data_IF_958929279445
#
_entry.id   IF_958929279445
#
_cell.length_a   1.000
_cell.length_b   1.000
_cell.length_c   1.000
_cell.angle_alpha   90.00
_cell.angle_beta   90.00
_cell.angle_gamma   90.00
#
_symmetry.space_group_name_H-M   'P 1'
#
loop_
_entity.id
_entity.type
_entity.pdbx_description
1 polymer ?
#
# COMPACT_ATOMS: atom_id res chain seq x y z
N UNK A 1 5.68 27.46 1.59
CA UNK A 1 4.72 26.34 1.81
C UNK A 1 5.10 25.65 2.81
N UNK A 2 3.31 25.31 3.55
CA UNK A 2 3.63 24.49 4.49
C UNK A 2 4.31 23.29 4.78
N UNK A 3 5.33 22.99 5.51
CA UNK A 3 6.61 21.84 5.46
C UNK A 3 5.39 20.22 5.56
N UNK A 4 5.30 19.61 5.87
CA UNK A 4 5.42 18.38 5.46
C UNK A 4 5.68 17.62 6.71
N UNK A 5 5.28 17.15 7.97
CA UNK A 5 5.97 16.57 9.07
C UNK A 5 6.71 15.48 8.66
N UNK A 6 8.40 15.34 8.96
CA UNK A 6 9.59 14.25 8.78
C UNK A 6 8.25 12.85 9.22
N UNK A 7 7.68 12.61 10.20
CA UNK A 7 7.38 11.35 11.13
C UNK A 7 6.10 11.34 10.34
N UNK A 8 5.67 11.54 8.86
CA UNK A 8 4.80 11.28 7.75
C UNK A 8 5.51 9.94 7.20
N UNK A 9 6.65 10.17 6.21
CA UNK A 9 7.32 9.55 5.91
C UNK A 9 7.71 8.22 6.70
N UNK A 10 7.32 7.14 5.65
CA UNK A 10 6.88 5.67 6.57
C UNK A 10 7.92 4.97 5.34
N UNK A 11 8.65 3.54 6.07
CA UNK A 11 9.65 3.19 5.24
C UNK A 11 8.66 1.68 4.79
N UNK A 12 8.97 0.85 4.07
CA UNK A 12 9.04 -0.39 3.35
C UNK A 12 9.60 -1.10 2.85
N UNK A 13 9.35 -2.37 3.16
CA UNK A 13 10.55 -3.46 3.35
C UNK A 13 10.59 -4.16 1.79
N UNK A 14 10.34 -3.67 1.05
CA UNK A 14 10.20 -4.59 -0.25
C UNK A 14 11.74 -4.34 -1.14
N UNK A 15 12.26 -3.70 -1.24
CA UNK A 15 13.36 -3.23 -1.60
C UNK A 15 14.44 -3.63 -1.18
N UNK A 16 14.10 -4.61 0.34
CA UNK A 16 14.84 -5.13 1.44
C UNK A 16 15.22 -6.90 1.43
N UNK A 17 14.08 -7.25 0.14
CA UNK A 17 13.40 -8.43 0.16
C UNK A 17 15.09 -9.56 0.44
N UNK A 18 16.14 -8.84 0.12
CA UNK A 18 17.06 -10.23 0.00
C UNK A 18 18.03 -9.72 1.48
N UNK A 19 17.47 -9.21 2.28
CA UNK A 19 18.02 -8.78 3.36
C UNK A 19 16.93 -9.53 4.48
N UNK A 20 17.88 -9.80 5.88
CA UNK A 20 16.97 -10.00 6.79
C UNK A 20 15.76 -8.83 7.54
N UNK A 21 14.43 -8.97 8.03
CA UNK A 21 13.77 -8.41 8.09
C UNK A 21 14.21 -7.37 8.79
N UNK A 22 14.94 -7.81 10.29
CA UNK A 22 15.69 -7.00 11.03
C UNK A 22 16.77 -5.59 10.21
N UNK A 23 17.42 -6.62 9.60
CA UNK A 23 18.23 -5.44 9.08
C UNK A 23 17.61 -4.03 8.04
N UNK A 24 16.39 -4.44 7.66
CA UNK A 24 15.10 -3.23 7.39
C UNK A 24 14.70 -2.54 8.56
N UNK A 25 14.55 -3.14 9.37
CA UNK A 25 14.18 -2.42 10.93
C UNK A 25 15.05 -1.63 11.41
N UNK A 26 16.68 -1.93 11.44
CA UNK A 26 17.60 -1.04 11.85
C UNK A 26 17.75 0.01 10.84
N UNK A 27 17.63 -0.28 9.31
CA UNK A 27 18.40 1.09 8.18
C UNK A 27 16.62 2.01 9.17
N UNK A 28 15.30 1.98 9.32
CA UNK A 28 14.52 2.43 9.65
C UNK A 28 15.10 3.18 10.95
N UNK A 29 15.38 2.97 11.89
CA UNK A 29 16.02 3.34 13.07
C UNK A 29 16.80 4.67 12.85
N UNK A 30 18.16 3.85 11.80
CA UNK A 30 19.30 4.51 11.87
C UNK A 30 18.93 5.78 11.10
N UNK A 31 17.55 5.58 9.74
CA UNK A 31 17.30 7.14 9.38
C UNK A 31 16.02 7.75 10.07
N UNK A 32 16.05 7.21 11.09
CA UNK A 32 14.72 7.69 12.20
C UNK A 32 13.85 8.07 11.62
N UNK A 33 12.99 7.28 11.43
CA UNK A 33 11.59 6.85 10.74
C UNK A 33 10.74 5.76 12.21
N UNK A 34 9.83 6.93 12.38
CA UNK A 34 8.93 6.12 13.30
C UNK A 34 7.79 5.12 12.63
N UNK A 35 7.70 5.33 11.33
CA UNK A 35 6.44 4.55 10.88
C UNK A 35 6.60 3.93 9.67
N UNK A 36 6.16 2.85 9.89
CA UNK A 36 6.62 1.26 8.72
C UNK A 36 5.52 1.07 8.01
N UNK A 37 5.20 0.77 6.93
CA UNK A 37 4.87 -0.63 6.26
C UNK A 37 5.27 -1.61 6.06
N UNK A 38 4.68 -2.99 6.09
CA UNK A 38 4.71 -3.82 6.70
C UNK A 38 4.37 -4.66 5.22
N UNK A 39 5.14 -4.92 4.09
CA UNK A 39 4.90 -6.13 3.13
C UNK A 39 4.89 -7.36 3.37
N UNK A 40 4.05 -7.82 3.62
CA UNK A 40 3.81 -9.36 3.77
C UNK A 40 3.51 -10.33 2.63
N UNK A 41 5.05 -10.52 2.20
CA UNK A 41 5.67 -11.31 1.31
C UNK A 41 7.01 -12.54 1.96
N UNK A 42 7.14 -12.93 1.44
CA UNK A 42 8.28 -14.29 1.55
C UNK A 42 9.61 -13.12 1.05
N UNK A 43 10.59 -13.08 1.62
CA UNK A 43 11.67 -14.25 3.30
C UNK A 43 10.83 -13.34 4.30
N UNK A 44 9.96 -12.28 4.64
CA UNK A 44 10.06 -11.16 5.58
C UNK A 44 8.77 -11.71 6.33
N UNK A 45 7.51 -11.48 5.90
CA UNK A 45 6.00 -11.39 6.74
C UNK A 45 5.16 -12.31 5.79
N UNK A 46 5.34 -13.52 5.11
CA UNK A 46 4.45 -13.86 4.28
C UNK A 46 3.39 -14.91 5.05
N UNK A 47 2.39 -14.40 5.30
CA UNK A 47 0.98 -14.90 5.96
C UNK A 47 1.17 -16.39 6.44
N UNK A 48 1.31 -17.24 5.10
CA UNK A 48 0.79 -18.69 4.96
C UNK A 48 2.43 -19.32 5.65
N UNK A 49 3.70 -19.03 5.85
CA UNK A 49 4.35 -19.34 6.74
C UNK A 49 4.52 -19.14 7.87
N UNK A 50 3.65 -17.91 8.54
CA UNK A 50 3.80 -17.47 9.49
C UNK A 50 2.84 -18.34 10.55
N UNK A 51 3.63 -18.78 11.76
CA UNK A 51 2.54 -18.48 12.94
C UNK A 51 2.47 -17.71 14.26
N UNK A 52 1.82 -18.01 14.97
CA UNK A 52 1.32 -16.84 16.06
C UNK A 52 2.60 -16.63 16.81
N UNK A 53 3.84 -17.32 17.50
CA UNK A 53 4.98 -17.32 18.03
C UNK A 53 5.84 -16.07 16.99
N UNK A 54 6.31 -16.13 15.74
CA UNK A 54 6.46 -15.55 14.79
C UNK A 54 6.08 -14.36 14.42
N UNK A 55 4.97 -14.10 14.44
CA UNK A 55 4.41 -12.28 14.64
C UNK A 55 4.42 -12.05 16.03
N UNK A 56 4.45 -12.72 17.24
CA UNK A 56 4.82 -12.39 18.16
C UNK A 56 6.44 -11.79 18.15
N UNK A 57 7.57 -12.23 17.58
CA UNK A 57 8.49 -12.07 17.45
C UNK A 57 9.09 -11.15 16.68
N UNK A 58 8.30 -10.76 15.64
CA UNK A 58 8.30 -9.69 14.72
C UNK A 58 7.81 -8.39 15.25
N UNK A 59 6.43 -8.36 15.95
CA UNK A 59 5.97 -7.11 17.06
C UNK A 59 7.50 -6.93 18.16
N UNK A 60 7.60 -7.52 18.72
CA UNK A 60 8.50 -7.08 19.42
C UNK A 60 9.95 -6.62 19.07
N UNK A 61 10.51 -6.74 17.71
CA UNK A 61 11.45 -6.10 17.33
C UNK A 61 11.13 -5.16 16.18
N UNK A 62 10.00 -4.80 16.05
CA UNK A 62 9.46 -3.30 15.58
C UNK A 62 9.48 -2.68 16.85
N UNK A 63 8.51 -3.27 18.28
CA UNK A 63 8.23 -2.17 19.45
C UNK A 63 9.67 -2.18 19.84
N UNK A 64 10.89 -2.91 19.90
CA UNK A 64 12.20 -2.51 20.17
C UNK A 64 12.57 -1.41 19.40
N UNK A 65 12.15 -1.21 18.47
CA UNK A 65 13.06 0.25 17.78
C UNK A 65 11.54 1.34 17.50
N UNK A 66 10.87 1.29 18.80
CA UNK A 66 9.78 2.15 18.60
C UNK A 66 9.58 2.61 17.03
N UNK A 67 9.34 1.49 16.29
CA UNK A 67 8.35 1.73 15.00
C UNK A 67 7.22 1.87 14.74
N UNK A 68 5.95 1.83 14.41
CA UNK A 68 4.45 2.11 14.56
C UNK A 68 4.32 1.33 13.24
N UNK A 69 3.72 0.31 13.00
CA UNK A 69 2.95 -0.10 11.30
C UNK A 69 1.79 0.79 11.37
N UNK A 70 2.09 1.05 10.14
CA UNK A 70 0.69 1.77 9.69
C UNK A 70 -0.21 1.50 8.79
N UNK A 71 0.39 -0.16 8.08
CA UNK A 71 -0.27 -0.56 6.93
C UNK A 71 0.20 -2.24 7.06
N UNK A 72 -0.51 -3.00 6.90
CA UNK A 72 0.51 -4.59 6.48
C UNK A 72 -0.48 -4.77 4.69
N UNK A 73 0.50 -4.49 4.10
CA UNK A 73 0.25 -5.15 2.41
C UNK A 73 0.94 -6.22 1.87
N UNK A 74 -0.34 -7.19 2.08
CA UNK A 74 -0.24 -8.50 1.65
C UNK A 74 0.90 -8.66 0.04
N UNK A 75 1.57 -9.41 -0.26
CA UNK A 75 1.46 -9.06 -1.75
C UNK A 75 0.49 -9.86 -2.39
N UNK A 76 0.18 -9.46 -3.38
CA UNK A 76 -1.35 -9.69 -4.45
C UNK A 76 -1.00 -9.69 -5.65
N UNK A 77 0.36 -8.93 -6.28
CA UNK A 77 0.51 -9.09 -7.78
C UNK A 77 1.50 -9.82 -8.35
N UNK A 78 2.55 -10.13 -7.57
CA UNK A 78 3.59 -11.05 -8.07
C UNK A 78 2.89 -12.79 -7.44
N UNK A 79 1.76 -12.73 -6.61
CA UNK A 79 1.26 -14.11 -6.44
C UNK A 79 -0.05 -14.22 -6.49
N UNK A 80 -0.05 -16.25 -6.90
CA UNK A 80 -1.61 -16.58 -7.59
C UNK A 80 -2.35 -15.83 -6.46
N UNK A 81 -2.63 -14.84 -6.38
CA UNK A 81 -4.05 -13.97 -5.12
C UNK A 81 -4.70 -13.40 -6.27
N UNK A 82 -5.93 -13.50 -6.95
CA UNK A 82 -6.90 -12.47 -7.06
C UNK A 82 -8.61 -12.97 -7.02
N UNK A 83 -9.13 -11.58 -6.34
CA UNK A 83 -10.26 -11.42 -5.70
C UNK A 83 -11.52 -11.26 -6.67
N UNK A 84 -11.02 -10.98 -7.91
CA UNK A 84 -12.03 -11.17 -9.47
C UNK A 84 -11.49 -12.51 -9.84
N UNK A 85 -10.82 -13.26 -9.62
CA UNK A 85 -10.60 -14.59 -10.17
C UNK A 85 -11.93 -15.47 -10.56
N UNK A 86 -12.12 -15.55 -11.99
CA UNK A 86 -13.32 -16.66 -12.56
C UNK A 86 -13.41 -17.90 -11.72
N UNK A 87 -12.53 -18.59 -11.50
CA UNK A 87 -11.82 -19.97 -10.97
C UNK A 87 -12.29 -19.65 -9.30
N UNK A 88 -13.38 -20.59 -8.84
CA UNK A 88 -13.76 -20.57 -7.76
C UNK A 88 -12.78 -20.44 -7.02
N UNK A 89 -12.08 -21.82 -6.74
CA UNK A 89 -10.34 -22.20 -5.66
C UNK A 89 -10.14 -20.88 -5.89
N UNK A 90 -9.22 -19.94 -6.74
CA UNK A 90 -8.38 -19.26 -6.69
C UNK A 90 -9.05 -17.76 -5.77
N UNK A 91 -10.19 -18.19 -6.27
CA UNK A 91 -11.13 -17.06 -5.44
C UNK A 91 -11.06 -16.71 -4.41
N UNK A 92 -11.62 -18.00 -3.47
CA UNK A 92 -11.76 -18.24 -2.25
C UNK A 92 -10.19 -18.56 -1.78
N UNK A 93 -9.32 -19.11 -2.05
CA UNK A 93 -8.02 -18.59 -1.43
C UNK A 93 -7.10 -17.96 -1.26
N UNK A 94 -7.88 -16.40 -2.28
CA UNK A 94 -7.29 -15.47 -1.62
C UNK A 94 -8.19 -14.57 -1.36
N UNK A 95 -9.12 -14.31 -0.64
CA UNK A 95 -10.40 -14.45 0.28
C UNK A 95 -9.93 -14.77 1.73
N UNK A 96 -9.32 -15.93 1.57
CA UNK A 96 -8.73 -16.77 2.84
C UNK A 96 -7.09 -16.19 3.25
N UNK A 97 -6.20 -16.08 2.02
CA UNK A 97 -5.38 -15.39 1.94
C UNK A 97 -5.44 -13.55 2.91
N UNK A 98 -6.43 -13.26 2.25
CA UNK A 98 -6.74 -11.29 3.08
C UNK A 98 -7.50 -11.89 4.17
N UNK A 99 -8.23 -12.44 4.55
CA UNK A 99 -8.67 -12.79 6.01
C UNK A 99 -7.18 -12.76 7.17
N UNK A 100 -6.45 -13.99 7.07
CA UNK A 100 -5.19 -14.24 7.43
C UNK A 100 -4.38 -12.97 7.99
N UNK A 101 -3.99 -12.21 6.54
CA UNK A 101 -3.17 -10.74 6.62
C UNK A 101 -3.91 -9.62 7.49
N UNK A 102 -5.14 -9.75 7.61
CA UNK A 102 -6.15 -8.79 8.49
C UNK A 102 -5.84 -9.66 10.29
N UNK A 103 -5.83 -10.47 10.36
CA UNK A 103 -5.24 -11.29 11.82
C UNK A 103 -3.98 -10.89 11.96
N UNK A 104 -3.13 -11.26 10.74
CA UNK A 104 -1.55 -10.39 11.40
C UNK A 104 -1.38 -9.22 11.45
N UNK A 105 -2.27 -8.29 10.47
CA UNK A 105 -2.31 -6.92 10.54
C UNK A 105 -2.69 -6.50 12.34
N UNK A 106 -4.11 -7.00 12.52
CA UNK A 106 -4.38 -7.00 14.10
C UNK A 106 -3.49 -7.43 14.95
N UNK A 107 -2.93 -8.70 14.88
CA UNK A 107 -1.83 -8.61 15.96
C UNK A 107 -0.75 -7.98 16.01
N UNK A 108 -0.07 -7.41 14.66
CA UNK A 108 1.27 -6.26 14.49
C UNK A 108 0.26 -4.92 14.66
N UNK A 109 -0.79 -4.29 15.34
CA UNK A 109 -1.16 -3.69 15.73
C UNK A 109 -1.53 -2.97 14.80
N UNK A 110 -1.59 -3.26 13.57
CA UNK A 110 -1.09 -2.29 12.30
C UNK A 110 -3.20 -1.81 11.90
N UNK A 111 -3.17 -0.85 11.77
CA UNK A 111 -4.75 0.00 11.75
C UNK A 111 -5.20 -0.84 10.42
N UNK A 112 -4.66 -0.71 9.06
CA UNK A 112 -4.71 -1.23 8.11
C UNK A 112 -4.49 -2.38 7.35
N UNK A 113 -5.02 -2.79 6.14
CA UNK A 113 -4.37 -3.40 5.53
C UNK A 113 -4.05 -2.89 3.80
N UNK A 114 -3.60 -3.01 2.95
CA UNK A 114 -3.98 -2.78 1.68
C UNK A 114 -4.53 -3.84 0.71
N UNK A 115 -5.49 -3.59 -0.02
CA UNK A 115 -5.83 -4.57 -0.42
C UNK A 115 -6.64 -3.99 -2.30
N UNK A 116 -6.04 -4.76 -3.05
CA UNK A 116 -6.51 -4.64 -4.42
C UNK A 116 -7.88 -5.38 -4.99
N UNK A 117 -8.87 -5.08 -5.92
CA UNK A 117 -9.83 -5.78 -6.42
C UNK A 117 -9.53 -7.06 -7.58
N UNK A 118 -8.63 -7.06 -8.28
CA UNK A 118 -7.71 -7.97 -8.84
C UNK A 118 -7.70 -7.80 -10.25
N UNK A 119 -8.23 -8.66 -10.77
CA UNK A 119 -8.18 -8.67 -12.33
C UNK A 119 -9.31 -9.66 -13.16
N UNK A 120 -9.89 -9.07 -14.18
CA UNK A 120 -9.94 -10.15 -15.00
C UNK A 120 -9.87 -10.20 -15.76
N UNK A 121 -10.01 -11.67 -16.57
CA UNK A 121 -9.80 -12.24 -18.55
C UNK A 121 -9.80 -10.61 -19.13
N UNK A 122 -8.75 -10.41 -19.98
CA UNK A 122 -8.69 -9.54 -20.80
C UNK A 122 -9.74 -9.60 -22.40
N UNK A 123 -9.61 -10.82 -22.24
CA UNK A 123 -10.65 -11.38 -23.49
C UNK A 123 -12.01 -11.69 -23.07
N UNK A 124 -12.55 -11.31 -21.84
CA UNK A 124 -13.78 -11.22 -21.30
C UNK A 124 -14.43 -10.10 -21.01
N UNK A 125 -15.25 -10.08 -20.56
CA UNK A 125 -16.18 -8.50 -20.30
C UNK A 125 -15.80 -8.44 -19.09
N UNK A 126 -15.71 -7.47 -18.73
CA UNK A 126 -15.01 -6.45 -17.31
C UNK A 126 -16.46 -6.74 -15.99
N UNK A 127 -17.77 -6.89 -16.50
CA UNK A 127 -18.94 -6.47 -15.64
C UNK A 127 -18.72 -7.25 -14.44
N UNK A 128 -18.31 -8.65 -15.19
CA UNK A 128 -18.61 -9.69 -14.28
C UNK A 128 -17.48 -10.34 -13.07
N UNK A 129 -15.98 -9.62 -13.88
CA UNK A 129 -14.93 -9.98 -12.90
C UNK A 129 -15.24 -8.90 -11.96
N UNK A 130 -15.44 -7.35 -12.15
CA UNK A 130 -15.95 -6.42 -10.93
C UNK A 130 -17.29 -6.69 -10.21
N UNK A 131 -18.48 -7.63 -10.63
CA UNK A 131 -19.38 -8.61 -9.44
C UNK A 131 -18.28 -9.18 -8.42
N UNK A 132 -17.39 -10.12 -9.23
CA UNK A 132 -16.83 -10.67 -7.92
C UNK A 132 -15.76 -10.68 -7.04
N UNK A 133 -14.75 -9.19 -7.56
CA UNK A 133 -14.26 -8.50 -7.04
C UNK A 133 -15.07 -7.93 -5.95
N UNK A 134 -16.15 -7.56 -6.18
CA UNK A 134 -17.17 -6.69 -5.07
C UNK A 134 -17.49 -7.55 -4.20
N UNK A 135 -18.12 -8.66 -4.51
CA UNK A 135 -18.72 -9.68 -3.59
C UNK A 135 -17.13 -10.25 -2.49
N UNK A 136 -16.45 -10.16 -3.18
CA UNK A 136 -15.10 -10.77 -2.31
C UNK A 136 -14.61 -9.47 -1.45
N UNK A 137 -14.75 -8.74 -1.99
CA UNK A 137 -14.28 -7.06 -1.45
C UNK A 137 -15.43 -7.53 0.30
N UNK A 138 -16.93 -7.15 0.24
CA UNK A 138 -17.70 -7.59 0.58
C UNK A 138 -17.62 -8.46 1.76
N UNK A 139 -17.39 -9.21 1.51
CA UNK A 139 -16.60 -10.86 2.41
C UNK A 139 -15.55 -9.98 3.38
N UNK A 140 -14.93 -9.51 2.66
CA UNK A 140 -13.33 -9.04 3.48
C UNK A 140 -13.70 -7.70 4.60
N UNK A 141 -14.47 -6.70 3.71
CA UNK A 141 -14.91 -5.48 4.98
C UNK A 141 -15.68 -6.50 5.90
N UNK A 142 -16.29 -7.50 5.96
CA UNK A 142 -17.14 -7.56 6.63
C UNK A 142 -16.26 -8.39 8.10
N UNK A 143 -15.48 -9.30 7.38
CA UNK A 143 -14.33 -9.68 8.47
C UNK A 143 -13.35 -8.96 9.13
N UNK A 144 -13.25 -7.76 8.17
CA UNK A 144 -11.91 -6.43 8.64
C UNK A 144 -12.63 -5.62 10.02
N UNK A 145 -14.30 -5.59 9.16
CA UNK A 145 -14.53 -4.64 10.38
C UNK A 145 -14.84 -5.09 11.72
N UNK A 146 -15.64 -6.54 12.00
CA UNK A 146 -14.73 -7.55 13.61
C UNK A 146 -13.84 -7.40 13.92
N UNK A 147 -13.16 -7.10 13.48
CA UNK A 147 -11.83 -7.20 13.78
C UNK A 147 -10.59 -5.00 13.98
N UNK A 148 -11.67 -4.48 13.92
CA UNK A 148 -11.30 -2.98 14.09
C UNK A 148 -10.12 -2.36 12.92
N UNK A 149 -10.63 -3.41 11.68
CA UNK A 149 -9.00 -3.08 10.71
C UNK A 149 -9.76 -2.42 9.44
N UNK A 150 -9.42 -1.21 9.34
CA UNK A 150 -9.25 -0.30 7.98
C UNK A 150 -8.77 -1.43 6.67
N UNK A 151 -9.61 -1.19 5.26
CA UNK A 151 -9.02 -1.88 4.10
C UNK A 151 -9.23 -0.93 3.15
N UNK A 152 -7.95 -0.48 2.64
CA UNK A 152 -6.93 0.38 2.01
C UNK A 152 -7.27 -0.17 0.25
N UNK A 153 -8.13 0.42 -0.56
CA UNK A 153 -8.26 -0.19 -1.66
C UNK A 153 -7.56 0.61 -2.34
N UNK A 154 -6.88 0.04 -2.93
CA UNK A 154 -5.49 0.31 -4.36
C UNK A 154 -5.79 0.33 -5.40
N UNK A 155 -5.99 1.75 -6.55
CA UNK A 155 -6.01 1.18 -7.57
C UNK A 155 -4.87 1.03 -8.40
N UNK A 156 -4.62 0.12 -9.09
CA UNK A 156 -3.44 -0.32 -10.14
C UNK A 156 -3.51 0.40 -11.08
N UNK A 157 -2.06 0.03 -11.94
CA UNK A 157 -1.81 0.36 -13.43
C UNK A 157 -2.77 -0.71 -14.42
N UNK A 158 -2.44 -0.13 -15.53
CA UNK A 158 -3.54 -0.96 -16.11
C UNK A 158 -2.72 -2.74 -16.87
N UNK A 159 -1.62 -2.74 -16.74
CA UNK A 159 -0.87 -3.53 -17.17
C UNK A 159 -1.06 -4.49 -15.83
N UNK A 160 -1.55 -4.49 -14.51
CA UNK A 160 -1.49 -5.33 -13.16
C UNK A 160 -2.88 -5.57 -13.44
N UNK A 161 -3.71 -4.52 -13.39
CA UNK A 161 -5.81 -4.57 -13.23
C UNK A 161 -6.35 -4.07 -14.56
N UNK A 162 -7.62 -4.53 -14.73
CA UNK A 162 -8.53 -3.95 -15.67
C UNK A 162 -9.94 -4.20 -15.23
N UNK A 163 -9.59 -3.61 -13.44
CA UNK A 163 -10.94 -3.54 -12.32
C UNK A 163 -10.74 -1.94 -11.95
N UNK A 164 -9.89 -1.97 -11.24
CA UNK A 164 -10.02 -0.29 -10.42
C UNK A 164 -8.57 -0.07 -10.89
N UNK A 165 -8.55 0.70 -11.36
CA UNK A 165 -7.28 1.67 -12.46
C UNK A 165 -7.45 3.09 -11.80
N UNK A 166 -8.78 4.04 -12.08
CA UNK A 166 -8.69 5.34 -11.95
C UNK A 166 -9.20 5.45 -10.49
N UNK A 167 -9.75 6.65 -10.65
CA UNK A 167 -10.25 7.45 -9.16
C UNK A 167 -11.96 7.37 -9.36
N UNK A 168 -12.15 7.00 -10.78
CA UNK A 168 -13.77 7.39 -11.05
C UNK A 168 -13.59 5.16 -10.56
N UNK A 169 -12.96 4.49 -11.02
CA UNK A 169 -13.44 3.09 -10.90
C UNK A 169 -13.46 2.83 -9.37
N UNK A 170 -12.30 3.65 -8.58
CA UNK A 170 -12.27 3.51 -6.91
C UNK A 170 -13.53 3.82 -6.11
N UNK A 171 -14.06 4.67 -6.76
CA UNK A 171 -15.44 5.37 -5.97
C UNK A 171 -16.63 4.79 -6.46
N UNK A 172 -16.45 4.49 -7.35
CA UNK A 172 -18.24 3.36 -8.20
C UNK A 172 -17.49 1.50 -7.11
N UNK A 173 -16.95 1.36 -6.84
CA UNK A 173 -16.69 0.43 -5.64
C UNK A 173 -16.42 0.52 -4.76
N UNK A 174 -16.29 1.71 -4.01
CA UNK A 174 -16.56 2.20 -2.79
C UNK A 174 -18.06 2.40 -2.62
N UNK A 175 -18.50 3.35 -3.22
CA UNK A 175 -19.85 3.75 -3.57
C UNK A 175 -20.97 2.24 -3.42
N UNK A 176 -20.39 1.15 -4.01
CA UNK A 176 -21.42 -0.02 -4.33
C UNK A 176 -21.37 -1.13 -3.24
N UNK A 177 -20.10 -1.04 -2.31
CA UNK A 177 -20.13 -1.41 -0.99
C UNK A 177 -20.34 -0.84 0.49
N UNK A 178 -20.22 0.42 0.28
CA UNK A 178 -20.76 1.53 1.05
C UNK A 178 -20.36 1.15 2.67
N UNK A 179 -19.33 0.80 2.92
CA UNK A 179 -18.76 0.69 4.37
C UNK A 179 -17.81 1.19 4.66
N UNK A 180 -17.67 2.03 6.32
CA UNK A 180 -16.61 2.50 6.66
C UNK A 180 -15.56 1.79 6.87
N UNK A 181 -15.19 0.36 6.84
CA UNK A 181 -14.46 -0.06 6.50
C UNK A 181 -13.23 -0.50 5.53
N UNK A 182 -13.85 0.23 4.67
CA UNK A 182 -13.05 0.26 2.82
C UNK A 182 -13.37 1.53 2.68
N UNK A 183 -11.87 2.02 2.14
CA UNK A 183 -11.76 3.10 2.06
C UNK A 183 -10.76 3.17 0.82
N UNK A 184 -10.37 4.58 -0.01
CA UNK A 184 -9.67 4.23 -1.04
C UNK A 184 -8.14 4.93 -1.08
N UNK A 185 -7.35 4.76 -1.28
CA UNK A 185 -6.07 4.79 -1.20
C UNK A 185 -5.26 5.08 -2.62
N UNK A 186 -4.25 5.97 -2.51
CA UNK A 186 -3.40 6.24 -4.15
C UNK A 186 -2.15 5.50 -3.86
N UNK A 187 -1.45 5.11 -5.04
CA UNK A 187 -0.13 5.68 -5.83
C UNK A 187 -0.01 6.34 -6.83
N UNK A 188 0.89 7.03 -6.40
CA UNK A 188 1.94 7.90 -6.99
C UNK A 188 1.93 7.44 -8.66
N UNK A 189 2.28 6.68 -8.92
CA UNK A 189 3.06 5.67 -10.37
C UNK A 189 1.43 5.24 -10.96
N UNK A 190 0.43 4.78 -10.44
CA UNK A 190 -0.64 4.41 -11.24
C UNK A 190 -1.56 5.59 -11.64
N UNK A 191 -1.61 7.02 -10.67
CA UNK A 191 -2.14 8.64 -10.68
C UNK A 191 -1.58 8.53 -11.38
N UNK A 192 0.26 9.17 -11.71
CA UNK A 192 0.69 9.36 -12.90
C UNK A 192 0.81 8.56 -14.17
N UNK A 193 0.15 7.46 -14.37
CA UNK A 193 0.07 7.00 -15.39
C UNK A 193 -1.43 7.31 -16.24
N UNK A 194 -2.31 7.37 -15.22
CA UNK A 194 -3.27 7.30 -15.75
C UNK A 194 -4.07 9.10 -15.91
N UNK A 195 -2.72 9.80 -15.97
CA UNK A 195 -2.57 11.78 -16.09
C UNK A 195 -3.89 11.61 -15.15
N UNK A 196 -3.95 11.39 -13.72
CA UNK A 196 -4.61 12.17 -12.79
C UNK A 196 -4.24 13.10 -12.03
N UNK A 197 -4.94 13.84 -11.17
CA UNK A 197 -4.07 14.96 -9.96
C UNK A 197 -4.87 14.18 -8.85
N UNK A 198 -3.50 14.43 -7.65
CA UNK A 198 -3.93 14.10 -6.91
C UNK A 198 -4.62 14.86 -5.69
N UNK A 199 -5.22 16.13 -6.13
CA UNK A 199 -5.99 17.02 -5.74
C UNK A 199 -7.67 15.98 -5.89
N UNK A 200 -7.71 15.74 -6.80
CA UNK A 200 -8.84 15.07 -7.21
C UNK A 200 -8.93 14.20 -6.05
N UNK A 201 -8.30 13.17 -5.86
CA UNK A 201 -8.70 12.13 -4.76
C UNK A 201 -9.10 13.07 -3.20
N UNK A 202 -8.09 13.85 -2.68
CA UNK A 202 -8.77 14.59 -1.61
C UNK A 202 -10.43 15.28 -1.98
N UNK A 203 -10.27 16.04 -3.03
CA UNK A 203 -11.75 16.84 -3.41
C UNK A 203 -13.06 15.52 -3.41
N UNK A 204 -12.68 14.29 -4.12
CA UNK A 204 -13.80 13.74 -4.24
C UNK A 204 -14.06 12.46 -2.96
N UNK A 205 -12.69 11.71 -2.60
CA UNK A 205 -13.23 10.83 -1.36
C UNK A 205 -13.21 11.41 0.01
N UNK A 206 -12.62 12.43 0.03
CA UNK A 206 -12.79 13.19 1.45
C UNK A 206 -12.02 12.28 2.31
N UNK A 207 -12.99 12.38 3.46
CA UNK A 207 -12.46 11.09 5.10
C UNK A 207 -12.65 9.52 4.01
N UNK A 208 -12.52 9.55 3.24
CA UNK A 208 -12.93 7.90 2.50
C UNK A 208 -11.24 7.77 2.10
N UNK A 209 -10.28 8.92 1.60
CA UNK A 209 -9.27 8.91 1.33
C UNK A 209 -8.14 8.75 2.49
N UNK A 210 -7.73 7.35 2.45
CA UNK A 210 -6.79 7.00 3.76
C UNK A 210 -5.22 6.92 3.88
N UNK A 211 -4.94 6.42 2.43
CA UNK A 211 -3.31 6.16 2.60
C UNK A 211 -2.81 6.84 1.19
N UNK A 212 -1.25 7.00 0.91
CA UNK A 212 -0.86 7.34 0.07
C UNK A 212 0.75 6.31 -0.10
N UNK A 213 0.84 5.88 -1.04
CA UNK A 213 2.22 5.43 -1.89
C UNK A 213 2.67 6.33 -2.42
N UNK A 214 3.93 6.81 -1.91
CA UNK A 214 5.08 8.22 -2.31
C UNK A 214 6.28 8.05 -2.85
N UNK A 215 5.79 7.66 -3.95
CA UNK A 215 7.64 7.68 -4.61
C UNK A 215 7.00 7.91 -6.13
N UNK A 216 8.82 8.02 -6.38
CA UNK A 216 8.82 8.55 -7.98
C UNK A 216 8.97 7.51 -9.18
N UNK A 217 8.88 8.04 -10.61
CA UNK A 217 8.93 7.32 -11.40
C UNK A 217 8.77 7.99 -13.00
N UNK A 218 9.06 7.30 -14.36
CA UNK A 218 9.12 7.79 -15.13
C UNK A 218 8.23 7.09 -16.43
N UNK A 219 6.95 7.27 -16.22
CA UNK A 219 5.92 7.64 -15.22
C UNK A 219 5.90 6.21 -14.37
N UNK A 220 6.19 5.30 -14.39
CA UNK A 220 6.38 4.09 -14.28
C UNK A 220 7.62 3.77 -13.25
N UNK A 221 7.96 2.65 -12.06
CA UNK A 221 8.85 2.49 -11.87
C UNK A 221 9.00 2.00 -10.40
N UNK A 222 8.52 2.69 -9.78
CA UNK A 222 8.48 3.01 -7.77
C UNK A 222 9.66 3.68 -7.87
N UNK A 223 9.78 4.30 -7.83
CA UNK A 223 11.46 5.02 -7.77
C UNK A 223 11.75 5.55 -6.58
N UNK A 224 12.90 5.82 -6.40
CA UNK A 224 13.45 6.36 -5.13
C UNK A 224 13.33 8.31 -5.33
N UNK A 225 12.48 9.26 -4.87
CA UNK A 225 12.77 10.68 -5.41
C UNK A 225 14.09 11.19 -5.64
N UNK A 226 14.07 11.71 -6.71
CA UNK A 226 14.75 12.11 -7.64
C UNK A 226 15.58 11.24 -8.29
N UNK A 227 15.65 9.97 -8.86
CA UNK A 227 15.70 9.08 -9.23
C UNK A 227 14.44 8.99 -11.05
N UNK A 228 13.30 9.71 -10.66
CA UNK A 228 12.31 9.63 -11.77
C UNK A 228 12.30 11.35 -12.22
N UNK A 229 10.62 11.42 -12.44
CA UNK A 229 10.31 12.66 -13.07
C UNK A 229 9.24 13.22 -12.56
N UNK A 230 8.35 12.75 -11.66
CA UNK A 230 7.32 12.76 -11.33
C UNK A 230 7.13 14.13 -10.71
N UNK A 231 6.12 14.89 -10.60
CA UNK A 231 6.09 16.57 -9.95
C UNK A 231 5.64 16.44 -8.53
N UNK A 232 6.88 16.02 -7.78
CA UNK A 232 6.98 16.28 -6.59
C UNK A 232 6.33 17.56 -5.78
N UNK A 233 7.08 18.78 -6.71
CA UNK A 233 6.43 20.11 -6.02
C UNK A 233 5.06 20.52 -6.01
N UNK A 234 4.43 20.04 -7.12
CA UNK A 234 2.62 19.76 -7.03
C UNK A 234 2.09 18.64 -6.20
N UNK A 235 2.64 17.51 -5.90
CA UNK A 235 2.28 17.07 -5.16
C UNK A 235 2.45 17.17 -3.70
N UNK A 236 3.56 18.06 -2.96
CA UNK A 236 3.59 18.48 -2.13
C UNK A 236 2.77 19.74 -1.91
N UNK A 237 3.07 20.52 -2.75
CA UNK A 237 1.97 21.68 -2.58
C UNK A 237 0.56 21.16 -2.43
N UNK A 238 -0.22 20.46 -3.28
CA UNK A 238 -1.32 19.63 -2.79
C UNK A 238 -1.80 19.05 -1.68
N UNK A 239 -1.06 18.20 -1.13
CA UNK A 239 -0.48 18.20 0.42
C UNK A 239 -0.50 18.78 1.66
N UNK A 240 -0.27 19.95 0.82
CA UNK A 240 -0.25 21.23 2.23
C UNK A 240 -0.99 21.69 2.26
N UNK A 241 -1.77 21.83 1.00
CA UNK A 241 -3.44 22.81 1.02
C UNK A 241 -4.27 21.94 1.59
N UNK A 242 -4.75 20.52 1.07
CA UNK A 242 -5.50 19.51 1.91
C UNK A 242 -4.85 19.23 2.99
N UNK A 243 -3.77 19.77 4.43
CA UNK A 243 -3.37 19.91 5.69
C UNK A 243 -3.14 18.02 5.78
N UNK A 244 -2.63 17.39 4.79
CA UNK A 244 -2.78 16.32 4.93
C UNK A 244 -1.77 15.32 5.92
N UNK A 245 -2.06 14.78 7.25
CA UNK A 245 -1.65 14.39 8.06
C UNK A 245 -1.42 12.56 8.44
N UNK A 246 -1.49 11.93 7.45
CA UNK A 246 -1.65 10.45 7.11
C UNK A 246 -0.17 10.24 6.77
N UNK A 247 0.25 8.95 6.52
CA UNK A 247 1.44 8.03 6.27
C UNK A 247 1.85 8.83 4.67
N UNK A 248 2.79 9.19 3.99
CA UNK A 248 3.70 8.60 3.01
C UNK A 248 4.77 7.69 3.05
N UNK A 249 4.25 6.49 1.91
CA UNK A 249 4.52 5.23 2.58
C UNK A 249 5.63 5.42 1.10
N UNK A 250 6.99 5.00 1.03
CA UNK A 250 7.74 4.85 0.19
C UNK A 250 7.89 3.72 -0.35
N UNK A 251 7.18 3.24 -1.38
CA UNK A 251 6.97 1.94 -1.72
C UNK A 251 8.36 1.20 -3.38
N UNK A 252 9.08 1.19 -2.74
CA UNK A 252 10.41 1.20 -3.61
C UNK A 252 10.28 -0.39 -4.11
N UNK A 253 9.73 -0.52 -5.28
CA UNK A 253 9.73 -1.65 -6.05
C UNK A 253 10.49 -2.44 -6.96
N UNK A 254 11.48 -1.09 -7.83
CA UNK A 254 12.41 -1.35 -8.80
C UNK A 254 13.64 -2.54 -8.09
N UNK A 255 14.15 -3.81 -8.63
CA UNK A 255 15.02 -4.09 -8.57
C UNK A 255 16.28 -3.23 -8.54
N UNK A 256 16.55 -2.71 -9.22
CA UNK A 256 17.62 -1.43 -8.94
C UNK A 256 18.36 -1.31 -8.14
N UNK A 257 17.04 -0.94 -6.53
CA UNK A 257 17.70 -0.88 -5.11
C UNK A 257 17.84 -2.25 -4.47
N UNK A 258 17.44 -3.32 -4.83
CA UNK A 258 17.81 -5.19 -4.17
C UNK A 258 19.30 -5.02 -3.91
N UNK A 259 20.61 -4.27 -4.75
CA UNK A 259 21.77 -4.68 -3.93
C UNK A 259 21.84 -3.82 -2.81
N UNK A 260 21.17 -2.93 -2.64
CA UNK A 260 21.65 -1.46 -2.20
C UNK A 260 20.55 -1.46 -1.50
N UNK A 261 19.60 -1.19 -0.75
CA UNK A 261 18.56 -1.02 -0.31
C UNK A 261 18.56 0.70 0.26
N UNK A 262 19.43 1.04 1.15
CA UNK A 262 19.57 2.27 1.83
C UNK A 262 19.83 3.38 0.84
N UNK A 263 20.39 3.38 -0.40
CA UNK A 263 20.69 4.13 -1.03
C UNK A 263 19.63 4.78 -1.48
N UNK A 264 18.23 3.60 -1.56
CA UNK A 264 16.99 4.90 -2.08
C UNK A 264 16.32 5.25 -0.90
N UNK A 265 16.70 4.78 -0.08
CA UNK A 265 16.19 5.84 1.41
C UNK A 265 16.82 7.22 1.34
N UNK A 266 18.25 7.03 1.56
CA UNK A 266 18.97 8.12 1.24
C UNK A 266 18.71 9.39 0.50
N UNK A 267 18.66 8.74 -0.98
CA UNK A 267 18.53 9.60 -2.15
C UNK A 267 16.95 10.23 -1.72
N UNK A 268 15.65 9.38 -1.50
CA UNK A 268 14.38 10.31 -1.22
C UNK A 268 14.85 11.04 0.28
N UNK A 269 15.29 10.51 1.12
CA UNK A 269 15.28 11.77 2.07
C UNK A 269 15.94 12.93 1.78
N UNK A 270 17.07 13.20 1.22
CA UNK A 270 17.97 14.02 0.51
C UNK A 270 16.94 14.88 -0.13
N UNK A 271 16.08 14.56 -1.00
CA UNK A 271 15.26 14.87 -2.20
C UNK A 271 14.37 15.87 -1.22
N UNK A 272 13.86 15.23 -0.41
CA UNK A 272 12.52 15.09 0.83
C UNK A 272 12.95 16.53 1.63
N UNK A 273 13.85 16.55 2.10
CA UNK A 273 14.56 17.77 2.64
C UNK A 273 13.68 19.22 3.01
N UNK A 274 13.88 19.37 1.60
CA UNK A 274 13.45 21.31 1.57
C UNK A 274 12.72 20.78 1.68
N UNK A 275 11.46 20.09 1.72
CA UNK A 275 9.77 19.70 2.08
C UNK A 275 9.27 19.36 3.16
N UNK A 276 10.60 19.06 4.05
CA UNK A 276 9.53 18.73 5.48
C UNK A 276 10.24 19.49 6.64
N UNK A 277 9.76 19.37 8.02
CA UNK A 277 9.79 20.51 9.16
C UNK A 277 10.01 19.10 9.87
#
# INVERSE_FOLDING_TARGET
>A
MTKMKRSQLTGMNFHYLHYPFEYFLDAMEKYQFQKIEVWGAAPHCYVEDMNGSDIQQIKKEIERRSLEVVCFTPEQCMYPINLAAKETVMRERSISYFKKSIDVANQLEAPMVLVTAGWGYRNEGRSEALKRARDSLEKLTAYAEKKGILLALEPLQKVESNLICTLADLKEMLNSISSPFLRGMVDTIPLAVEEEELSSYFKELKDDFVHIHFIDGNPTGHLSWGDGVLPLENYMATLAEYHYEGALTLEFTSAHYLQNPNAAIEQSLRTLDPYLK
#
